data_IF_548231283712
#
_entry.id   IF_548231283712
#
_cell.length_a   1.000
_cell.length_b   1.000
_cell.length_c   1.000
_cell.angle_alpha   90.00
_cell.angle_beta   90.00
_cell.angle_gamma   90.00
#
_symmetry.space_group_name_H-M   'P 1'
#
loop_
_entity.id
_entity.type
_entity.pdbx_description
1 polymer ?
#
# COMPACT_ATOMS: atom_id res chain seq x y z
N UNK A 1 9.37 17.65 -12.81
CA UNK A 1 10.18 18.92 -12.51
C UNK A 1 10.87 18.45 -11.26
N UNK A 2 10.21 18.23 -9.84
CA UNK A 2 11.06 17.77 -8.84
C UNK A 2 12.02 16.82 -8.14
N UNK A 3 11.27 15.80 -8.77
CA UNK A 3 12.49 14.06 -9.09
C UNK A 3 13.38 14.52 -10.04
N UNK A 4 13.27 15.12 -11.04
CA UNK A 4 14.21 15.14 -11.72
C UNK A 4 15.72 16.18 -11.05
N UNK A 5 14.91 17.29 -10.62
CA UNK A 5 16.13 17.90 -9.92
C UNK A 5 16.71 17.27 -9.13
N UNK A 6 16.33 16.35 -7.85
CA UNK A 6 16.50 15.94 -6.74
C UNK A 6 17.56 14.81 -7.15
N UNK A 7 16.96 13.55 -7.83
CA UNK A 7 18.36 12.92 -8.14
C UNK A 7 18.99 13.10 -9.39
N UNK A 8 18.90 12.97 -9.73
CA UNK A 8 19.32 13.77 -11.21
C UNK A 8 20.26 14.84 -11.48
N UNK A 9 20.09 15.98 -10.29
CA UNK A 9 20.98 16.98 -10.33
C UNK A 9 21.75 17.47 -9.33
N UNK A 10 20.85 16.82 -7.88
CA UNK A 10 21.63 17.18 -6.56
C UNK A 10 22.06 16.20 -6.19
N UNK A 11 21.47 14.82 -6.23
CA UNK A 11 22.31 14.06 -5.76
C UNK A 11 22.74 12.86 -6.87
N UNK A 12 23.44 13.14 -8.00
CA UNK A 12 24.00 12.55 -9.25
C UNK A 12 23.60 11.01 -9.40
N UNK A 13 22.66 10.57 -8.72
CA UNK A 13 22.26 9.03 -8.61
C UNK A 13 20.67 8.51 -10.26
N UNK A 14 21.55 8.86 -11.17
CA UNK A 14 20.69 7.87 -12.22
C UNK A 14 19.71 6.93 -12.02
N UNK A 15 20.61 5.90 -11.35
CA UNK A 15 19.99 4.58 -11.06
C UNK A 15 18.48 4.47 -10.31
N UNK A 16 18.99 5.43 -8.91
CA UNK A 16 17.91 5.60 -8.11
C UNK A 16 16.59 6.28 -8.94
N UNK A 17 17.10 7.55 -9.84
CA UNK A 17 16.12 8.40 -10.55
C UNK A 17 15.19 7.33 -10.86
N UNK A 18 15.94 6.29 -11.40
CA UNK A 18 15.40 5.02 -12.17
C UNK A 18 14.07 4.50 -11.78
N UNK A 19 14.70 4.28 -10.63
CA UNK A 19 13.52 3.11 -9.10
C UNK A 19 12.34 3.88 -8.93
N UNK A 20 12.86 5.34 -9.00
CA UNK A 20 11.85 6.08 -8.37
C UNK A 20 10.91 6.73 -9.50
N UNK A 21 11.16 6.77 -10.41
CA UNK A 21 10.73 7.26 -11.87
C UNK A 21 9.80 5.94 -12.09
N UNK A 22 10.07 4.92 -11.52
CA UNK A 22 9.26 3.27 -12.20
C UNK A 22 8.23 3.51 -11.34
N UNK A 23 8.51 3.40 -10.06
CA UNK A 23 7.93 2.79 -8.58
C UNK A 23 6.84 4.77 -8.55
N UNK A 24 7.22 5.54 -9.16
CA UNK A 24 5.78 6.40 -8.93
C UNK A 24 4.86 6.26 -9.97
N UNK A 25 5.10 5.43 -10.99
CA UNK A 25 4.50 5.00 -12.37
C UNK A 25 3.54 4.03 -11.82
N UNK A 26 3.73 3.09 -11.00
CA UNK A 26 3.18 2.07 -10.73
C UNK A 26 2.46 2.58 -9.08
N UNK A 27 2.63 3.66 -8.91
CA UNK A 27 1.80 4.05 -7.47
C UNK A 27 1.03 4.94 -8.08
N UNK A 28 1.24 5.90 -9.55
CA UNK A 28 0.07 6.37 -10.16
C UNK A 28 -0.52 5.73 -10.46
N UNK A 29 -0.52 4.43 -11.76
CA UNK A 29 -1.34 3.55 -11.89
C UNK A 29 -2.03 3.38 -10.63
N UNK A 30 -1.76 2.55 -9.71
CA UNK A 30 -2.78 1.80 -8.48
C UNK A 30 -3.45 3.02 -8.07
N UNK A 31 -3.01 4.48 -7.73
CA UNK A 31 -4.17 5.45 -7.47
C UNK A 31 -5.31 5.29 -8.20
N UNK A 32 -5.17 5.43 -9.72
CA UNK A 32 -6.22 5.69 -10.57
C UNK A 32 -7.34 4.74 -10.34
N UNK A 33 -6.71 3.02 -10.99
CA UNK A 33 -7.29 1.54 -10.94
C UNK A 33 -7.79 1.60 -9.58
N UNK A 34 -7.60 1.92 -8.71
CA UNK A 34 -8.14 2.02 -7.02
C UNK A 34 -9.08 3.09 -7.15
N UNK A 35 -9.40 4.23 -7.84
CA UNK A 35 -10.10 5.11 -7.42
C UNK A 35 -11.65 4.75 -8.88
N UNK A 36 -11.35 4.12 -9.56
CA UNK A 36 -11.98 3.54 -10.90
C UNK A 36 -12.62 2.72 -10.14
N UNK A 37 -12.08 1.11 -9.40
CA UNK A 37 -12.56 -0.05 -9.80
C UNK A 37 -12.23 -0.64 -8.51
N UNK A 38 -11.88 0.27 -7.24
CA UNK A 38 -11.99 -0.38 -5.95
C UNK A 38 -11.13 -1.51 -5.73
N UNK A 39 -9.73 -1.68 -6.34
CA UNK A 39 -9.39 -2.92 -6.38
C UNK A 39 -7.76 -2.77 -6.71
N UNK A 40 -6.84 -2.70 -6.25
CA UNK A 40 -5.23 -3.17 -6.41
C UNK A 40 -4.81 -4.48 -6.92
N UNK A 41 -4.10 -3.98 -8.63
CA UNK A 41 -3.93 -5.45 -9.51
C UNK A 41 -2.70 -6.07 -8.34
N UNK A 42 -2.76 -7.35 -8.54
CA UNK A 42 -1.30 -8.26 -7.95
C UNK A 42 -0.10 -8.07 -8.94
N UNK A 43 -0.16 -7.53 -10.30
CA UNK A 43 0.65 -7.48 -10.83
C UNK A 43 1.61 -5.95 -10.11
N UNK A 44 0.85 -5.09 -9.94
CA UNK A 44 0.82 -3.35 -9.97
C UNK A 44 1.86 -3.71 -8.41
N UNK A 45 1.05 -4.69 -7.29
CA UNK A 45 1.71 -4.80 -6.10
C UNK A 45 3.32 -5.24 -5.60
N UNK A 46 3.56 -6.42 -6.89
CA UNK A 46 4.24 -7.47 -7.42
C UNK A 46 5.74 -6.79 -7.89
N UNK A 47 5.05 -5.66 -8.39
CA UNK A 47 6.13 -4.74 -9.54
C UNK A 47 6.86 -4.42 -8.80
N UNK A 48 5.72 -3.52 -7.43
CA UNK A 48 6.01 -2.54 -6.58
C UNK A 48 7.29 -2.89 -5.77
N UNK A 49 7.04 -4.20 -4.94
CA UNK A 49 7.90 -5.36 -4.28
C UNK A 49 8.88 -5.25 -4.79
N UNK A 50 9.01 -5.65 -5.92
CA UNK A 50 10.33 -6.21 -7.27
C UNK A 50 11.12 -5.02 -7.28
N UNK A 51 10.65 -4.08 -7.44
CA UNK A 51 11.41 -2.71 -7.59
C UNK A 51 11.83 -2.00 -6.81
N UNK A 52 11.14 -2.30 -5.12
CA UNK A 52 12.14 -1.87 -3.98
C UNK A 52 12.93 -2.76 -3.79
N UNK A 53 13.06 -4.45 -3.93
CA UNK A 53 14.07 -4.94 -3.49
C UNK A 53 15.02 -4.89 -4.74
N UNK A 54 15.24 -4.62 -5.75
CA UNK A 54 15.70 -4.06 -6.88
C UNK A 54 16.96 -2.96 -6.41
N UNK A 55 15.84 -1.81 -5.93
CA UNK A 55 16.26 -0.46 -5.41
C UNK A 55 17.37 -0.76 -4.35
N UNK A 56 17.13 -1.49 -3.38
CA UNK A 56 17.74 -1.71 -2.23
C UNK A 56 18.81 -2.84 -2.36
N UNK A 57 19.03 -3.90 -3.48
CA UNK A 57 20.06 -4.52 -3.88
C UNK A 57 21.19 -3.96 -4.77
N UNK A 58 20.52 -3.26 -5.51
CA UNK A 58 21.86 -3.06 -6.64
C UNK A 58 22.29 -1.00 -6.07
N UNK A 59 21.58 -0.23 -5.40
CA UNK A 59 21.98 0.36 -4.66
C UNK A 59 22.68 0.41 -2.81
N UNK A 60 22.93 -0.80 -3.02
CA UNK A 60 23.33 -1.07 -1.41
C UNK A 60 24.70 -0.46 -1.08
N UNK A 61 24.48 -0.05 0.47
CA UNK A 61 25.37 1.27 0.98
C UNK A 61 24.92 2.43 0.79
N UNK A 62 24.34 2.86 -0.64
CA UNK A 62 24.14 4.09 -1.18
C UNK A 62 23.17 5.11 0.02
N UNK A 63 23.56 6.30 0.23
CA UNK A 63 23.14 6.97 1.74
C UNK A 63 21.69 7.35 1.37
N UNK A 64 20.93 7.69 2.02
CA UNK A 64 19.63 7.80 2.51
C UNK A 64 18.96 8.86 3.32
N UNK A 65 17.88 9.75 3.27
CA UNK A 65 17.55 10.65 3.82
C UNK A 65 17.46 10.24 5.91
N UNK A 66 16.87 8.45 5.26
CA UNK A 66 16.49 7.23 6.80
C UNK A 66 17.73 7.27 7.41
N UNK A 67 18.51 7.64 7.08
CA UNK A 67 20.27 6.51 7.65
C UNK A 67 20.56 6.70 9.21
N UNK A 68 20.05 8.13 9.72
CA UNK A 68 19.85 8.08 11.04
C UNK A 68 19.12 6.41 11.78
N UNK A 69 18.48 5.80 10.94
CA UNK A 69 17.47 4.63 11.28
C UNK A 69 18.24 3.40 11.35
N UNK A 70 18.24 2.89 12.22
CA UNK A 70 18.64 1.16 11.86
C UNK A 70 18.31 0.75 10.53
N UNK A 71 16.56 0.59 10.45
CA UNK A 71 15.99 -0.02 9.49
C UNK A 71 16.19 0.81 8.28
N UNK A 72 16.30 2.33 8.66
CA UNK A 72 16.70 3.01 6.91
C UNK A 72 17.70 3.17 6.53
N UNK A 73 18.99 2.15 6.87
CA UNK A 73 20.12 2.17 6.07
C UNK A 73 19.92 0.85 4.62
N UNK A 74 20.27 1.50 3.36
CA UNK A 74 19.85 0.65 2.22
C UNK A 74 20.28 -0.77 1.93
N UNK A 75 19.61 -1.33 2.03
CA UNK A 75 20.18 -2.71 1.65
C UNK A 75 18.99 -3.70 1.97
N UNK A 76 19.26 -5.13 1.04
CA UNK A 76 18.19 -5.75 0.73
C UNK A 76 17.73 -6.66 2.26
N UNK A 77 18.58 -6.69 3.20
CA UNK A 77 17.79 -6.96 4.24
C UNK A 77 17.01 -5.99 5.11
N UNK A 78 17.26 -4.77 5.15
CA UNK A 78 16.31 -3.77 5.40
C UNK A 78 15.24 -3.45 4.76
N UNK A 79 15.38 -3.75 3.24
CA UNK A 79 13.96 -3.66 2.29
C UNK A 79 12.92 -4.93 2.27
N UNK A 80 14.10 -6.29 3.03
CA UNK A 80 12.78 -7.59 2.74
C UNK A 80 12.05 -7.16 4.10
N UNK A 81 12.82 -6.39 5.65
CA UNK A 81 12.11 -6.27 7.04
C UNK A 81 11.17 -5.25 6.44
N UNK A 82 11.54 -4.60 5.73
CA UNK A 82 10.14 -3.46 5.25
C UNK A 82 8.98 -3.61 5.21
N UNK A 83 9.48 -4.52 4.27
CA UNK A 83 8.14 -5.20 3.52
C UNK A 83 7.32 -6.43 4.51
N UNK A 84 8.27 -7.37 4.94
CA UNK A 84 7.85 -7.47 5.97
C UNK A 84 6.98 -7.11 7.47
N UNK A 85 7.61 -5.90 7.70
CA UNK A 85 7.03 -5.01 8.87
C UNK A 85 5.54 -4.40 8.56
N UNK A 86 5.62 -3.60 7.02
CA UNK A 86 4.48 -3.36 6.15
C UNK A 86 3.20 -4.24 5.91
N UNK A 87 3.43 -5.79 5.53
CA UNK A 87 2.83 -6.86 5.53
C UNK A 87 2.15 -7.28 6.79
N UNK A 88 2.67 -7.68 7.86
CA UNK A 88 3.10 -8.00 9.36
C UNK A 88 2.15 -6.74 9.77
N UNK A 89 2.00 -5.64 10.08
CA UNK A 89 1.33 -4.22 10.61
C UNK A 89 -0.23 -4.41 9.62
N UNK A 90 -0.14 -4.76 8.53
CA UNK A 90 -0.78 -4.32 7.71
C UNK A 90 -2.04 -5.66 8.18
N UNK A 91 -1.63 -6.47 7.78
CA UNK A 91 -2.32 -7.96 8.44
C UNK A 91 -2.73 -8.22 9.91
N UNK A 92 -2.05 -7.14 11.34
CA UNK A 92 -2.19 -7.36 12.37
C UNK A 92 -3.55 -6.70 12.49
N UNK A 93 -3.97 -5.35 11.10
CA UNK A 93 -4.90 -4.31 11.64
C UNK A 93 -6.09 -5.21 10.91
N UNK A 94 -6.05 -5.89 9.61
CA UNK A 94 -6.79 -7.05 9.19
C UNK A 94 -7.20 -8.04 10.58
N UNK A 95 -6.79 -8.62 11.17
CA UNK A 95 -7.07 -9.85 11.90
C UNK A 95 -7.90 -9.18 13.10
N UNK A 96 -6.80 -7.95 13.19
CA UNK A 96 -7.94 -7.16 14.71
C UNK A 96 -9.57 -6.50 14.67
N UNK A 97 -9.12 -6.37 13.11
CA UNK A 97 -10.70 -5.25 13.09
C UNK A 97 -11.50 -6.61 12.60
N UNK A 98 -10.92 -7.71 12.17
CA UNK A 98 -12.17 -8.94 11.77
C UNK A 98 -12.84 -9.61 12.94
N UNK A 99 -12.15 -9.65 14.23
CA UNK A 99 -12.05 -10.08 15.49
C UNK A 99 -12.72 -8.94 16.17
N UNK A 100 -13.13 -7.70 16.06
CA UNK A 100 -13.39 -6.54 16.71
C UNK A 100 -15.01 -6.08 16.36
N UNK A 101 -15.04 -5.74 15.17
CA UNK A 101 -15.84 -5.37 14.20
C UNK A 101 -16.84 -6.23 13.23
N UNK A 102 -15.87 -7.86 13.35
CA UNK A 102 -16.89 -8.79 12.18
C UNK A 102 -17.32 -8.27 10.85
N UNK A 103 -16.20 -7.17 10.71
CA UNK A 103 -16.47 -6.60 9.14
C UNK A 103 -14.82 -6.78 8.60
N UNK A 104 -14.65 -7.27 7.48
CA UNK A 104 -13.03 -6.71 7.19
C UNK A 104 -12.88 -5.62 6.69
N UNK A 105 -11.77 -4.95 7.47
CA UNK A 105 -11.10 -4.16 8.19
C UNK A 105 -10.58 -3.43 7.13
N UNK A 106 -9.73 -4.57 5.97
CA UNK A 106 -8.86 -3.21 5.50
C UNK A 106 -8.90 -4.54 3.72
N UNK A 107 -8.22 -3.86 2.86
CA UNK A 107 -8.49 -4.82 1.81
C UNK A 107 -7.31 -5.57 1.48
N UNK A 108 -7.23 -6.71 1.26
CA UNK A 108 -5.86 -7.71 0.62
C UNK A 108 -4.90 -6.50 -0.32
N UNK A 109 -5.44 -6.26 -1.27
CA UNK A 109 -4.79 -4.94 -1.81
C UNK A 109 -3.88 -4.00 -1.01
N UNK A 110 -4.22 -3.25 0.05
CA UNK A 110 -3.73 -2.35 1.04
C UNK A 110 -2.87 -3.53 1.50
N UNK A 111 -2.47 -4.67 2.16
CA UNK A 111 -1.81 -5.13 2.68
C UNK A 111 -0.60 -5.20 1.69
N UNK A 112 -0.49 -5.94 0.75
CA UNK A 112 0.26 -6.27 -0.43
C UNK A 112 0.73 -4.68 -1.07
N UNK A 113 -0.02 -3.69 -1.33
CA UNK A 113 0.80 -2.26 -1.52
C UNK A 113 1.51 -2.24 -0.54
N UNK A 114 1.21 -2.09 1.09
CA UNK A 114 2.09 -1.54 1.72
C UNK A 114 3.64 -2.32 2.19
N UNK A 115 3.40 -3.58 2.02
CA UNK A 115 4.87 -4.77 1.63
C UNK A 115 5.53 -4.48 0.87
N UNK A 116 4.80 -3.63 -0.58
CA UNK A 116 5.64 -3.32 -1.89
C UNK A 116 6.41 -1.56 -1.40
N UNK A 117 5.15 -0.97 -0.51
CA UNK A 117 6.22 0.38 0.08
C UNK A 117 7.27 -0.01 1.03
N UNK A 118 7.03 -1.01 1.99
CA UNK A 118 8.58 -1.43 2.86
C UNK A 118 9.57 -1.74 2.05
N UNK A 119 9.23 -2.68 1.28
CA UNK A 119 10.44 -2.59 0.41
C UNK A 119 11.50 -1.40 -0.42
N UNK A 120 10.73 -0.52 -0.99
CA UNK A 120 10.95 0.39 -1.72
C UNK A 120 11.38 1.61 -0.63
N UNK A 121 10.91 2.07 0.33
CA UNK A 121 10.84 3.05 1.34
C UNK A 121 11.57 2.54 2.74
N UNK A 122 11.55 1.48 2.59
CA UNK A 122 12.54 1.08 4.34
C UNK A 122 11.18 1.47 5.10
N UNK A 123 11.56 0.70 6.40
CA UNK A 123 10.25 0.56 7.65
C UNK A 123 10.27 2.11 7.88
N UNK A 124 11.41 3.33 7.98
CA UNK A 124 11.05 4.46 8.53
C UNK A 124 9.99 5.34 7.21
N UNK A 125 11.00 5.31 6.24
CA UNK A 125 9.49 5.86 4.82
C UNK A 125 8.40 5.15 4.77
N UNK A 126 8.59 4.06 5.01
CA UNK A 126 6.97 3.38 4.89
C UNK A 126 6.46 3.69 6.02
N UNK A 127 6.56 3.75 7.30
CA UNK A 127 6.12 4.43 8.33
C UNK A 127 5.29 5.68 8.54
N UNK A 128 6.03 6.64 7.96
CA UNK A 128 5.97 8.22 7.37
C UNK A 128 4.84 8.23 6.46
N UNK A 129 4.84 7.07 5.08
CA UNK A 129 3.79 7.24 3.73
C UNK A 129 2.61 6.76 4.93
N UNK A 130 2.29 6.23 5.69
CA UNK A 130 1.10 5.37 6.41
C UNK A 130 0.75 6.31 6.98
N UNK A 131 1.29 7.13 7.82
CA UNK A 131 0.81 8.38 8.58
C UNK A 131 0.52 9.35 7.81
N UNK A 132 0.74 9.59 6.63
CA UNK A 132 0.82 10.77 5.70
C UNK A 132 -0.85 10.23 5.06
N UNK A 133 -0.75 9.03 4.37
CA UNK A 133 -1.82 8.35 4.42
C UNK A 133 -3.31 8.56 5.05
N UNK A 134 -2.86 8.87 6.44
CA UNK A 134 -4.01 8.95 7.20
C UNK A 134 -4.55 10.08 7.28
N UNK A 135 -3.68 10.83 7.53
CA UNK A 135 -3.64 12.34 7.77
C UNK A 135 -4.71 12.96 6.62
N UNK A 136 -4.10 12.53 5.13
CA UNK A 136 -4.52 12.64 3.79
C UNK A 136 -6.12 12.03 3.77
N UNK A 137 -6.50 11.22 4.08
CA UNK A 137 -7.71 10.41 4.28
C UNK A 137 -8.64 10.73 4.98
N UNK A 138 -8.15 11.39 6.52
CA UNK A 138 -8.79 12.32 7.32
C UNK A 138 -9.15 13.37 6.68
N UNK A 139 -8.28 13.96 5.89
CA UNK A 139 -9.27 15.56 6.04
C UNK A 139 -9.59 15.76 4.69
N UNK A 140 -9.85 14.36 3.76
CA UNK A 140 -10.44 15.01 2.25
C UNK A 140 -11.22 13.97 2.69
N UNK A 141 -11.53 13.05 3.57
CA UNK A 141 -12.77 12.31 3.97
C UNK A 141 -14.04 13.25 4.90
N UNK A 142 -13.55 14.10 5.44
CA UNK A 142 -13.91 15.43 6.60
C UNK A 142 -14.34 16.19 5.32
N UNK A 143 -13.83 16.65 4.86
CA UNK A 143 -13.77 17.56 3.71
C UNK A 143 -15.36 17.46 3.11
N UNK A 144 -15.29 15.79 2.37
CA UNK A 144 -16.32 15.39 1.54
C UNK A 144 -17.59 15.40 2.48
N UNK A 145 -17.29 15.11 3.48
CA UNK A 145 -18.45 14.70 4.20
C UNK A 145 -19.04 16.40 4.54
N UNK A 146 -18.40 17.05 5.08
CA UNK A 146 -18.82 18.33 5.26
C UNK A 146 -19.37 19.02 3.90
N UNK A 147 -19.15 19.22 2.75
CA UNK A 147 -19.09 19.20 1.66
C UNK A 147 -21.00 18.50 0.96
N UNK A 148 -20.63 17.19 1.33
CA UNK A 148 -21.90 16.73 1.09
C UNK A 148 -23.28 17.12 1.84
N UNK A 149 -22.74 17.27 3.34
CA UNK A 149 -24.22 17.90 4.09
C UNK A 149 -24.81 19.34 4.06
N UNK A 150 -24.33 20.13 2.58
CA UNK A 150 -24.65 21.49 2.24
C UNK A 150 -25.70 21.18 1.14
N UNK A 151 -25.81 19.83 0.14
CA UNK A 151 -26.62 19.30 -0.85
C UNK A 151 -27.43 18.78 -0.58
N UNK A 152 -28.26 18.12 0.74
CA UNK A 152 -28.85 17.45 0.68
C UNK A 152 -30.37 18.06 1.15
N UNK A 153 -30.68 17.93 -0.43
CA UNK A 153 -32.50 18.38 -0.63
C UNK A 153 -32.51 16.96 -1.17
N UNK A 154 -33.53 15.90 -0.85
CA UNK A 154 -33.93 14.67 -1.14
C UNK A 154 -34.61 14.91 -2.09
N UNK A 155 -34.06 14.19 -3.44
CA UNK A 155 -34.74 14.03 -4.56
C UNK A 155 -34.18 11.98 -4.24
N UNK A 156 -36.26 11.82 -4.44
CA UNK A 156 -36.81 10.64 -4.22
C UNK A 156 -36.10 10.54 -5.81
N UNK A 157 -35.48 9.34 -6.61
CA UNK A 157 -35.62 8.28 -7.68
C UNK A 157 -34.50 8.24 -8.15
N UNK A 158 -33.80 7.36 -7.36
CA UNK A 158 -32.35 6.29 -7.58
C UNK A 158 -33.16 4.80 -7.25
N UNK A 159 -33.32 3.75 -7.86
CA UNK A 159 -33.63 2.71 -7.33
C UNK A 159 -32.56 1.82 -6.65
N UNK A 160 -32.28 2.07 -5.36
CA UNK A 160 -32.06 1.30 -4.30
C UNK A 160 -32.16 -0.11 -4.43
N UNK A 161 -30.93 -0.71 -5.23
CA UNK A 161 -31.22 -1.90 -5.37
C UNK A 161 -30.68 -2.28 -3.81
N UNK A 162 -31.22 -2.67 -3.53
CA UNK A 162 -30.72 -3.47 -1.92
C UNK A 162 -29.84 -4.56 -2.29
N UNK A 163 -28.86 -4.02 -2.22
CA UNK A 163 -27.31 -5.00 -2.66
C UNK A 163 -26.93 -5.80 -1.15
N UNK A 164 -27.49 -6.71 -0.97
CA UNK A 164 -26.81 -7.63 -0.29
C UNK A 164 -25.72 -7.44 0.60
N UNK A 165 -25.31 -7.06 1.90
CA UNK A 165 -24.12 -7.02 2.15
C UNK A 165 -23.14 -8.42 2.35
N UNK A 166 -21.98 -8.13 1.24
CA UNK A 166 -21.41 -9.44 1.38
C UNK A 166 -20.86 -9.61 2.77
N UNK A 167 -21.40 -11.36 2.87
CA UNK A 167 -20.85 -11.95 4.22
C UNK A 167 -19.25 -11.99 3.87
N UNK A 168 -18.79 -11.52 5.65
CA UNK A 168 -17.38 -11.01 5.43
C UNK A 168 -16.57 -12.57 6.00
N UNK A 169 -15.07 -12.28 5.34
CA UNK A 169 -14.22 -13.76 4.77
C UNK A 169 -14.27 -14.56 5.95
N UNK A 170 -14.04 -15.78 5.92
CA UNK A 170 -13.73 -16.48 7.26
C UNK A 170 -12.58 -15.80 7.95
N UNK A 171 -12.46 -16.40 9.01
CA UNK A 171 -10.99 -16.21 9.89
C UNK A 171 -9.40 -16.72 9.36
N UNK A 172 -10.29 -18.01 8.95
CA UNK A 172 -9.52 -19.08 8.82
C UNK A 172 -8.82 -18.51 7.20
N UNK A 173 -9.06 -17.70 6.24
CA UNK A 173 -9.28 -17.40 4.72
C UNK A 173 -8.55 -16.60 5.16
N UNK A 174 -8.87 -15.19 6.12
CA UNK A 174 -7.62 -14.13 6.22
C UNK A 174 -6.34 -14.38 6.56
N UNK A 175 -6.38 -15.81 7.90
CA UNK A 175 -5.35 -16.20 8.43
C UNK A 175 -4.22 -16.49 7.17
N UNK A 176 -4.70 -17.24 6.48
CA UNK A 176 -3.77 -17.99 5.19
C UNK A 176 -3.70 -16.91 4.73
N UNK A 177 -4.28 -16.11 4.00
CA UNK A 177 -4.00 -14.87 2.86
C UNK A 177 -3.24 -14.05 3.81
N UNK A 178 -3.15 -13.67 5.21
CA UNK A 178 -2.13 -12.89 5.58
C UNK A 178 -0.13 -13.21 5.66
N UNK A 179 -0.29 -14.61 5.90
CA UNK A 179 0.56 -15.62 6.14
C UNK A 179 1.29 -15.77 4.57
N UNK A 180 0.30 -16.22 3.46
CA UNK A 180 1.02 -16.17 2.58
C UNK A 180 1.54 -14.68 1.63
N UNK A 181 1.21 -14.00 2.08
CA UNK A 181 1.82 -12.28 1.97
C UNK A 181 2.89 -12.33 2.50
N UNK A 182 2.82 -12.58 3.97
CA UNK A 182 3.85 -12.36 4.84
C UNK A 182 5.45 -13.07 4.23
N UNK A 183 5.28 -14.72 3.46
CA UNK A 183 5.69 -15.58 3.61
C UNK A 183 5.95 -15.05 1.39
N UNK A 184 5.62 -13.96 1.14
CA UNK A 184 5.24 -13.89 -0.02
C UNK A 184 5.36 -15.14 -1.09
N UNK A 185 4.53 -15.81 -0.65
CA UNK A 185 4.23 -16.89 -1.53
C UNK A 185 2.86 -16.46 -2.62
N UNK A 186 2.32 -15.57 -2.07
CA UNK A 186 1.66 -14.99 -3.36
C UNK A 186 2.13 -13.86 -4.21
N UNK A 187 3.06 -13.47 -3.83
CA UNK A 187 4.20 -12.87 -5.12
C UNK A 187 4.85 -13.77 -5.83
N UNK A 188 5.02 -14.61 -5.30
CA UNK A 188 5.77 -16.26 -6.33
C UNK A 188 4.45 -16.47 -7.19
N UNK A 189 3.65 -17.01 -6.58
CA UNK A 189 2.65 -17.52 -7.54
C UNK A 189 2.06 -16.06 -8.98
N UNK A 190 2.11 -14.98 -8.50
CA UNK A 190 1.73 -14.03 -8.83
C UNK A 190 2.47 -14.38 -10.42
N UNK A 191 3.75 -14.95 -10.17
CA UNK A 191 4.47 -14.48 -11.45
C UNK A 191 4.60 -15.91 -12.56
N UNK A 192 3.09 -16.90 -11.79
CA UNK A 192 3.12 -18.31 -13.33
C UNK A 192 2.20 -18.13 -13.27
N UNK A 193 1.93 -18.78 -14.80
CA UNK A 193 0.89 -18.58 -15.69
C UNK A 193 -0.69 -18.47 -15.30
N UNK A 194 -1.34 -17.61 -15.14
CA UNK A 194 -2.81 -17.40 -15.41
C UNK A 194 -3.55 -19.06 -14.65
N UNK A 195 -3.37 -19.81 -15.75
CA UNK A 195 -3.51 -20.77 -15.38
C UNK A 195 -2.96 -21.94 -14.22
N UNK A 196 -1.92 -21.89 -13.87
CA UNK A 196 -1.34 -22.66 -12.62
C UNK A 196 -1.28 -21.56 -11.60
N UNK A 197 -1.95 -20.21 -11.33
CA UNK A 197 -2.30 -20.00 -10.64
C UNK A 197 -3.93 -19.90 -9.67
N UNK A 198 -4.30 -20.13 -11.08
CA UNK A 198 -5.91 -20.76 -10.55
C UNK A 198 -6.28 -22.32 -9.85
N UNK A 199 -4.99 -23.03 -9.67
CA UNK A 199 -4.74 -24.08 -9.26
C UNK A 199 -4.44 -24.27 -8.29
N UNK A 200 -3.46 -23.55 -8.14
CA UNK A 200 -2.77 -23.26 -6.32
C UNK A 200 -3.56 -22.78 -5.37
N UNK A 201 -4.33 -21.30 -5.81
CA UNK A 201 -5.02 -20.93 -5.16
C UNK A 201 -6.35 -21.76 -4.94
N UNK A 202 -7.23 -22.41 -5.76
CA UNK A 202 -7.97 -23.90 -5.31
C UNK A 202 -7.57 -24.76 -4.60
N UNK A 203 -5.95 -24.78 -4.91
CA UNK A 203 -5.39 -26.22 -3.95
C UNK A 203 -5.45 -25.96 -2.62
N UNK A 204 -5.19 -24.83 -2.22
CA UNK A 204 -4.93 -23.80 -0.84
C UNK A 204 -6.49 -23.26 -0.38
N UNK A 205 -7.65 -23.90 -0.90
CA UNK A 205 -8.81 -24.03 -0.42
C UNK A 205 -9.20 -22.15 0.33
N UNK A 206 -8.62 -21.45 -0.72
CA UNK A 206 -9.12 -19.73 -0.95
C UNK A 206 -10.25 -19.98 -2.46
N UNK A 207 -10.89 -19.49 -2.12
CA UNK A 207 -12.49 -19.14 -3.25
C UNK A 207 -11.81 -18.85 -4.40
N UNK A 208 -12.62 -19.56 -5.20
CA UNK A 208 -12.52 -18.89 -6.88
C UNK A 208 -12.68 -17.41 -6.99
N UNK A 209 -13.07 -16.70 -5.91
CA UNK A 209 -13.48 -15.05 -6.62
C UNK A 209 -12.06 -14.00 -6.06
N UNK A 210 -11.15 -14.58 -5.29
CA UNK A 210 -9.45 -13.91 -5.76
C UNK A 210 -9.11 -14.06 -6.84
N UNK A 211 -9.72 -14.84 -8.14
CA UNK A 211 -9.13 -14.56 -9.17
C UNK A 211 -10.65 -14.43 -10.61
N UNK A 212 -11.49 -14.56 -10.32
CA UNK A 212 -13.17 -13.94 -10.88
C UNK A 212 -13.46 -12.51 -11.44
N UNK A 213 -13.40 -11.57 -9.41
CA UNK A 213 -13.76 -10.71 -9.48
C UNK A 213 -13.00 -9.99 -9.14
N UNK A 214 -12.02 -8.91 -10.19
CA UNK A 214 -11.34 -7.96 -9.73
C UNK A 214 -12.53 -6.65 -9.80
N UNK A 215 -13.69 -7.43 -9.52
CA UNK A 215 -15.09 -6.83 -9.84
C UNK A 215 -15.37 -6.75 -8.14
N UNK A 216 -15.04 -5.99 -7.13
CA UNK A 216 -16.06 -5.58 -6.09
C UNK A 216 -16.92 -4.37 -6.17
N UNK A 217 -18.03 -4.51 -6.54
CA UNK A 217 -19.64 -4.09 -6.75
C UNK A 217 -18.91 -2.68 -6.02
N UNK A 218 -19.52 -1.92 -6.81
CA UNK A 218 -19.41 -0.68 -5.61
C UNK A 218 -20.52 -0.64 -4.67
N UNK A 219 -19.67 -0.49 -3.20
CA UNK A 219 -20.43 -0.50 -2.09
C UNK A 219 -20.51 1.61 -2.19
N UNK A 220 -21.12 2.26 -2.08
CA UNK A 220 -21.43 4.12 -2.29
C UNK A 220 -20.85 4.55 -0.92
N UNK A 221 -20.42 3.89 0.22
CA UNK A 221 -19.59 4.43 1.24
C UNK A 221 -18.60 4.00 1.84
N UNK A 222 -17.92 3.16 0.77
CA UNK A 222 -16.40 2.46 1.18
C UNK A 222 -15.91 3.79 0.57
N UNK A 223 -14.67 4.40 1.09
CA UNK A 223 -13.30 4.75 -0.05
C UNK A 223 -12.21 4.10 0.37
N UNK A 224 -12.09 4.01 -0.80
CA UNK A 224 -10.72 2.88 -1.16
C UNK A 224 -9.18 3.80 0.05
N UNK A 225 -8.89 2.68 0.41
CA UNK A 225 -7.72 3.35 1.08
C UNK A 225 -6.20 3.33 0.48
N UNK A 226 -5.82 2.68 -0.61
CA UNK A 226 -4.97 2.49 -1.47
C UNK A 226 -4.82 3.60 -2.14
N UNK A 227 -5.49 4.69 -2.54
CA UNK A 227 -5.05 5.91 -3.17
C UNK A 227 -4.47 6.64 -2.15
N UNK A 228 -5.01 6.58 -0.85
CA UNK A 228 -4.09 7.71 0.23
C UNK A 228 -3.16 6.94 0.40
N UNK A 229 -3.11 5.68 0.02
CA UNK A 229 -1.42 4.63 0.88
C UNK A 229 -0.39 5.25 -0.37
N UNK A 230 -0.77 5.11 -1.98
CA UNK A 230 -0.30 5.49 -3.01
C UNK A 230 0.34 7.36 -2.84
N UNK A 231 -0.65 8.01 -2.72
CA UNK A 231 -0.22 9.50 -2.49
C UNK A 231 0.63 9.85 -1.28
N UNK A 232 0.29 8.96 0.26
CA UNK A 232 1.35 8.91 1.29
C UNK A 232 2.63 8.26 0.27
N UNK A 233 2.61 7.51 -0.05
CA UNK A 233 4.01 6.76 -0.46
C UNK A 233 5.02 7.77 -1.39
N UNK A 234 3.80 8.68 -2.26
CA UNK A 234 4.56 9.29 -3.41
C UNK A 234 5.20 10.82 -2.71
N UNK A 235 4.52 11.06 -1.53
CA UNK A 235 4.79 12.17 -1.24
C UNK A 235 6.35 12.02 -0.04
N UNK A 236 6.04 10.77 0.41
CA UNK A 236 7.14 10.35 1.15
C UNK A 236 8.83 10.31 0.40
N UNK A 237 8.17 9.61 -0.84
CA UNK A 237 9.85 9.90 -1.92
C UNK A 237 10.28 11.27 -2.26
N UNK A 238 9.34 11.86 -2.46
CA UNK A 238 9.27 13.10 -3.28
C UNK A 238 9.91 14.37 -1.80
N UNK A 239 9.24 14.05 -1.15
CA UNK A 239 9.78 15.07 0.17
C UNK A 239 10.92 14.45 1.46
N UNK A 240 11.46 12.83 1.23
CA UNK A 240 11.82 12.42 2.31
C UNK A 240 12.69 12.70 2.89
N UNK A 241 13.85 13.80 2.01
CA UNK A 241 14.93 14.80 2.77
C UNK A 241 13.92 15.68 4.36
N UNK A 242 12.91 16.79 3.61
CA UNK A 242 12.34 17.03 4.81
C UNK A 242 11.45 16.47 5.47
N UNK A 243 11.09 15.54 5.31
CA UNK A 243 10.18 14.64 6.39
C UNK A 243 10.95 14.06 7.14
N UNK A 244 12.20 13.25 6.65
CA UNK A 244 13.43 12.36 7.70
C UNK A 244 14.13 13.47 8.49
N UNK A 245 13.90 14.62 8.45
CA UNK A 245 14.59 15.45 9.03
C UNK A 245 13.84 16.45 9.99
N UNK A 246 12.66 16.38 10.13
CA UNK A 246 11.72 16.34 10.97
C UNK A 246 11.37 15.43 11.71
N UNK A 247 11.27 13.79 10.86
CA UNK A 247 11.25 13.21 12.01
C UNK A 247 12.26 12.60 13.43
N UNK A 248 13.49 13.00 12.27
CA UNK A 248 14.92 12.86 13.24
C UNK A 248 14.83 14.28 14.35
N UNK A 249 14.53 15.40 13.86
CA UNK A 249 14.07 16.30 14.96
C UNK A 249 13.13 15.94 16.24
N UNK A 250 12.22 15.33 15.85
CA UNK A 250 11.26 14.99 16.65
C UNK A 250 11.87 14.07 17.82
N UNK A 251 12.56 12.73 17.00
CA UNK A 251 13.28 12.11 18.09
C UNK A 251 14.05 12.48 19.02
N UNK A 252 15.03 13.22 18.46
CA UNK A 252 16.22 14.12 19.38
C UNK A 252 15.39 14.96 20.02
N UNK A 253 14.50 15.69 20.23
CA UNK A 253 14.13 16.17 21.13
C UNK A 253 13.23 15.37 22.22
N UNK A 254 12.27 14.34 21.93
CA UNK A 254 12.27 13.53 22.93
C UNK A 254 12.44 12.40 23.61
N UNK A 255 14.13 13.00 22.61
CA UNK A 255 15.33 11.99 23.68
C UNK A 255 15.77 10.45 23.26
N UNK A 256 15.57 10.25 22.03
CA UNK A 256 16.09 9.20 21.24
C UNK A 256 16.79 9.11 20.13
#
# INVERSE_FOLDING_TARGET
>A
AWLWHQWLIVGESPLRFVFYALAASVLIAIFFIDLQHYIIPDELNVALLILGLLHAGLLKGAATDWDWASLGVLNLRNAALGALIGAGLFSLIAILGRIGFRKDAMGHGDIKLVRGMGALLLAPGMLVAFAISIATGAILGGLWTLLRNRKATPTPDEHETEEEPIPPEPIGSLLLSCALYTLWVDALITLLPRRVQQRVYASLGQPEEELADESFEETPTMLPFGPFLAVGALLTMLFSGALAGWVRAYFEWVGF
#
